data_IF_507053192748
#
_entry.id   IF_507053192748
#
_cell.length_a   1.000
_cell.length_b   1.000
_cell.length_c   1.000
_cell.angle_alpha   90.00
_cell.angle_beta   90.00
_cell.angle_gamma   90.00
#
_symmetry.space_group_name_H-M   'P 1'
#
loop_
_entity.id
_entity.type
_entity.pdbx_description
1 polymer ?
#
# COMPACT_ATOMS: atom_id res chain seq x y z
N UNK A 1 -48.74 46.28 -25.43
CA UNK A 1 -48.77 45.28 -26.21
C UNK A 1 -47.18 44.77 -26.59
N UNK A 2 -46.38 45.68 -26.64
CA UNK A 2 -45.20 44.99 -27.37
C UNK A 2 -43.92 43.78 -26.81
N UNK A 3 -44.39 43.87 -24.81
CA UNK A 3 -43.51 43.13 -24.25
C UNK A 3 -44.21 41.45 -24.74
N UNK A 4 -45.60 41.50 -25.15
CA UNK A 4 -46.16 40.21 -24.90
C UNK A 4 -45.52 39.62 -26.63
N UNK A 5 -45.58 40.56 -27.41
CA UNK A 5 -44.84 39.80 -28.68
C UNK A 5 -43.58 39.23 -28.53
N UNK A 6 -42.99 40.25 -28.10
CA UNK A 6 -41.47 40.21 -28.06
C UNK A 6 -41.36 38.88 -26.91
N UNK A 7 -41.65 38.50 -25.67
CA UNK A 7 -42.00 36.79 -25.49
C UNK A 7 -41.76 35.61 -26.25
N UNK A 8 -43.10 36.02 -26.73
CA UNK A 8 -43.74 35.10 -28.09
C UNK A 8 -43.16 35.00 -28.95
N UNK A 9 -42.70 35.73 -29.59
CA UNK A 9 -41.25 35.51 -30.21
C UNK A 9 -40.21 34.57 -30.00
N UNK A 10 -39.56 35.37 -29.06
CA UNK A 10 -38.30 34.25 -27.79
C UNK A 10 -38.51 33.33 -27.73
N UNK A 11 -40.05 32.76 -27.08
CA UNK A 11 -40.16 31.53 -26.90
C UNK A 11 -40.66 30.63 -28.00
N UNK A 12 -40.81 30.58 -29.20
CA UNK A 12 -40.94 30.06 -30.65
C UNK A 12 -39.37 29.85 -31.19
N UNK A 13 -38.37 31.20 -30.59
CA UNK A 13 -37.23 31.09 -31.26
C UNK A 13 -36.29 29.81 -30.15
N UNK A 14 -36.54 30.37 -28.90
CA UNK A 14 -35.78 29.33 -28.29
C UNK A 14 -36.76 27.47 -28.59
N UNK A 15 -37.50 27.14 -28.54
CA UNK A 15 -38.47 25.95 -29.11
C UNK A 15 -37.92 25.66 -30.42
N UNK A 16 -37.76 27.05 -31.39
CA UNK A 16 -36.87 26.07 -32.64
C UNK A 16 -35.54 26.18 -32.19
N UNK A 17 -34.72 26.54 -32.22
CA UNK A 17 -33.12 26.24 -31.64
C UNK A 17 -33.24 24.83 -30.38
N UNK A 18 -34.08 24.90 -29.89
CA UNK A 18 -34.18 23.12 -29.00
C UNK A 18 -34.35 22.22 -29.42
N UNK A 19 -35.19 22.58 -30.82
CA UNK A 19 -35.31 21.29 -31.61
C UNK A 19 -34.53 21.04 -32.63
N UNK A 20 -33.89 22.20 -33.03
CA UNK A 20 -32.85 22.24 -34.30
C UNK A 20 -31.21 21.55 -33.29
N UNK A 21 -31.04 21.59 -32.02
CA UNK A 21 -29.96 20.99 -30.98
C UNK A 21 -30.23 19.69 -31.31
N UNK A 22 -31.47 19.38 -30.66
CA UNK A 22 -31.76 17.76 -30.40
C UNK A 22 -32.06 16.85 -31.85
N UNK A 23 -32.28 17.29 -33.22
CA UNK A 23 -31.93 16.82 -34.43
C UNK A 23 -30.60 17.08 -34.81
N UNK A 24 -29.34 17.80 -34.49
CA UNK A 24 -27.98 17.32 -34.54
C UNK A 24 -27.79 16.71 -33.30
N UNK A 25 -28.28 16.18 -32.32
CA UNK A 25 -27.45 15.64 -31.44
C UNK A 25 -27.73 14.06 -31.93
N UNK A 26 -29.00 14.16 -32.16
CA UNK A 26 -29.78 12.74 -32.47
C UNK A 26 -28.76 12.07 -33.92
N UNK A 27 -28.26 13.15 -34.70
CA UNK A 27 -27.43 12.68 -35.85
C UNK A 27 -25.91 12.28 -35.92
N UNK A 28 -25.80 13.09 -34.69
CA UNK A 28 -24.52 12.45 -33.93
C UNK A 28 -24.44 10.82 -33.09
N UNK A 29 -25.27 10.91 -32.80
CA UNK A 29 -25.62 9.56 -32.35
C UNK A 29 -25.75 8.17 -33.36
N UNK A 30 -26.32 8.91 -34.46
CA UNK A 30 -26.50 7.56 -35.43
C UNK A 30 -25.07 7.29 -35.85
N UNK A 31 -24.58 8.59 -35.86
CA UNK A 31 -22.79 8.36 -36.62
C UNK A 31 -22.13 7.82 -35.88
N UNK A 32 -22.26 8.32 -34.20
CA UNK A 32 -21.06 7.60 -33.43
C UNK A 32 -21.07 5.44 -33.16
N UNK A 33 -22.20 5.04 -33.60
CA UNK A 33 -22.43 3.79 -33.62
C UNK A 33 -21.15 2.66 -34.10
N UNK A 34 -20.07 3.45 -34.87
CA UNK A 34 -19.22 2.25 -35.92
C UNK A 34 -17.94 3.59 -35.15
N UNK A 35 -17.61 4.52 -34.50
CA UNK A 35 -16.92 4.80 -33.94
C UNK A 35 -16.30 4.62 -32.24
N UNK A 36 -17.46 5.09 -31.81
CA UNK A 36 -17.86 5.27 -29.87
C UNK A 36 -19.27 4.24 -29.60
N UNK A 37 -19.14 2.84 -29.51
CA UNK A 37 -20.50 2.29 -29.38
C UNK A 37 -21.39 2.16 -27.94
N UNK A 38 -20.19 3.51 -27.11
CA UNK A 38 -21.20 3.45 -25.43
C UNK A 38 -21.46 4.69 -25.74
N UNK A 39 -21.43 5.55 -26.57
CA UNK A 39 -22.72 6.69 -26.38
C UNK A 39 -23.73 6.54 -27.08
N UNK A 40 -23.98 5.53 -27.96
CA UNK A 40 -25.30 5.34 -28.66
C UNK A 40 -26.05 4.35 -27.49
N UNK A 41 -24.94 3.07 -27.00
CA UNK A 41 -25.40 2.16 -25.92
C UNK A 41 -26.14 3.04 -24.90
N UNK A 42 -25.26 4.03 -24.20
CA UNK A 42 -25.72 5.12 -23.75
C UNK A 42 -27.00 5.73 -23.83
N UNK A 43 -27.15 6.27 -24.96
CA UNK A 43 -28.29 6.97 -25.09
C UNK A 43 -29.55 6.03 -24.69
N UNK A 44 -28.83 5.24 -25.97
CA UNK A 44 -30.31 3.84 -25.63
C UNK A 44 -31.15 3.30 -24.00
N UNK A 45 -29.70 3.26 -23.12
CA UNK A 45 -30.22 2.77 -21.67
C UNK A 45 -30.71 4.15 -21.12
N UNK A 46 -30.53 5.19 -21.55
CA UNK A 46 -31.18 6.42 -20.86
C UNK A 46 -32.82 5.99 -21.61
N UNK A 47 -32.86 5.56 -22.62
CA UNK A 47 -34.62 5.67 -22.89
C UNK A 47 -34.86 3.92 -22.66
N UNK A 48 -34.50 3.17 -22.50
CA UNK A 48 -34.97 1.77 -21.84
C UNK A 48 -35.93 1.87 -20.20
N UNK A 49 -35.54 2.86 -19.58
CA UNK A 49 -36.51 3.07 -18.28
C UNK A 49 -35.52 2.75 -17.52
N UNK A 50 -35.63 3.70 -16.51
CA UNK A 50 -34.99 3.73 -14.43
C UNK A 50 -33.95 2.55 -14.13
N UNK A 51 -32.85 2.72 -13.72
CA UNK A 51 -32.13 2.15 -12.96
C UNK A 51 -30.96 3.36 -12.46
N UNK A 52 -31.60 4.59 -12.19
CA UNK A 52 -31.99 5.43 -10.77
C UNK A 52 -32.07 4.40 -9.24
N UNK A 53 -31.06 4.73 -8.33
CA UNK A 53 -32.11 3.73 -7.28
C UNK A 53 -33.44 4.38 -7.29
N UNK A 54 -34.15 3.72 -6.78
CA UNK A 54 -35.44 4.47 -6.56
C UNK A 54 -35.56 5.26 -5.58
N UNK A 55 -36.57 6.52 -6.18
CA UNK A 55 -35.79 7.96 -4.93
C UNK A 55 -36.87 7.62 -3.62
N UNK A 56 -37.75 6.43 -3.74
CA UNK A 56 -38.31 6.28 -2.79
C UNK A 56 -38.47 4.60 -2.62
N UNK A 57 -37.96 3.80 -1.13
CA UNK A 57 -37.64 2.21 -0.72
C UNK A 57 -38.83 2.31 0.52
N UNK A 58 -38.97 0.94 0.83
CA UNK A 58 -39.68 0.18 1.47
C UNK A 58 -38.96 -1.20 2.16
N UNK A 59 -39.56 -1.24 3.21
CA UNK A 59 -39.36 -1.70 4.42
C UNK A 59 -39.88 -2.45 5.04
N UNK A 60 -40.94 -3.63 5.30
CA UNK A 60 -42.27 -3.79 5.17
C UNK A 60 -43.20 -2.87 5.22
N UNK A 61 -43.73 -2.12 6.34
CA UNK A 61 -44.42 -0.94 5.78
C UNK A 61 -44.10 0.14 6.18
N UNK A 62 -42.70 0.73 6.29
CA UNK A 62 -42.00 1.92 5.97
C UNK A 62 -41.40 2.20 5.00
N UNK A 63 -41.74 3.34 4.66
CA UNK A 63 -41.36 3.67 3.12
C UNK A 63 -40.53 5.16 3.50
N UNK A 64 -39.56 5.05 2.75
CA UNK A 64 -38.25 6.31 2.54
C UNK A 64 -37.83 6.86 1.82
N UNK A 65 -37.43 8.22 1.79
CA UNK A 65 -36.93 8.76 0.31
C UNK A 65 -35.65 9.69 0.81
N UNK A 66 -34.89 9.98 -0.07
CA UNK A 66 -33.69 10.61 -0.27
C UNK A 66 -32.74 10.12 0.99
N UNK A 67 -32.22 10.77 2.71
CA UNK A 67 -31.20 10.34 3.31
C UNK A 67 -31.71 9.09 3.91
N UNK A 68 -33.16 9.01 4.39
CA UNK A 68 -33.55 8.27 5.25
C UNK A 68 -33.57 6.50 4.44
N UNK A 69 -33.48 7.13 3.44
CA UNK A 69 -33.33 5.67 2.59
C UNK A 69 -31.86 5.12 3.45
N UNK A 70 -31.18 5.39 3.51
CA UNK A 70 -29.56 4.99 4.05
C UNK A 70 -30.29 4.69 5.86
N UNK A 71 -31.31 5.32 6.64
CA UNK A 71 -31.69 4.51 7.94
C UNK A 71 -32.27 3.39 7.69
N UNK A 72 -33.44 3.63 6.07
CA UNK A 72 -33.68 2.49 5.81
C UNK A 72 -33.46 0.95 6.05
N UNK A 73 -32.04 1.64 5.35
CA UNK A 73 -31.12 0.29 4.79
C UNK A 73 -30.21 -0.66 6.34
N UNK A 74 -30.06 1.02 7.10
CA UNK A 74 -29.31 0.79 8.36
C UNK A 74 -30.30 -0.11 9.32
N UNK A 75 -31.35 0.42 8.91
CA UNK A 75 -32.62 -0.50 9.80
C UNK A 75 -32.69 -2.05 9.66
N UNK A 76 -32.26 -2.67 8.21
CA UNK A 76 -32.47 -3.50 7.75
C UNK A 76 -31.06 -4.45 7.93
N UNK A 77 -30.29 -3.75 7.84
CA UNK A 77 -28.84 -4.43 7.79
C UNK A 77 -28.43 -4.50 9.35
N UNK A 78 -28.71 -3.88 10.31
CA UNK A 78 -28.94 -3.80 11.90
C UNK A 78 -29.33 -5.46 12.53
N UNK A 79 -30.99 -5.54 11.45
CA UNK A 79 -31.64 -6.83 11.25
C UNK A 79 -30.97 -7.90 11.40
N UNK A 80 -30.14 -8.01 10.54
CA UNK A 80 -29.04 -8.92 10.16
C UNK A 80 -28.20 -9.42 10.47
N UNK A 81 -27.65 -8.01 11.81
CA UNK A 81 -26.08 -8.45 12.63
C UNK A 81 -26.84 -9.22 13.84
N UNK A 82 -26.82 -10.56 14.08
CA UNK A 82 -27.39 -11.17 15.07
C UNK A 82 -26.56 -11.24 16.59
N UNK A 83 -25.62 -10.17 16.80
CA UNK A 83 -24.66 -9.76 17.80
C UNK A 83 -24.13 -8.17 18.06
N UNK A 84 -24.60 -7.34 18.93
CA UNK A 84 -23.84 -6.15 19.26
C UNK A 84 -22.42 -6.27 19.47
N UNK A 85 -21.84 -5.41 18.79
CA UNK A 85 -20.57 -4.99 18.93
C UNK A 85 -20.26 -4.83 20.35
N UNK A 86 -19.38 -5.53 21.43
CA UNK A 86 -19.29 -5.22 22.44
C UNK A 86 -17.36 -4.66 22.65
N UNK A 87 -17.01 -3.91 23.24
CA UNK A 87 -15.60 -3.97 23.33
C UNK A 87 -15.28 -4.04 24.82
N UNK A 88 -13.92 -5.15 25.11
CA UNK A 88 -13.47 -5.66 26.16
C UNK A 88 -12.69 -4.74 26.49
N UNK A 89 -12.65 -4.98 27.90
CA UNK A 89 -11.15 -4.40 29.09
C UNK A 89 -9.99 -4.35 28.26
N UNK A 90 -9.44 -5.89 28.18
CA UNK A 90 -8.38 -6.19 27.54
C UNK A 90 -8.40 -4.91 26.28
N UNK A 91 -8.85 -4.89 25.37
CA UNK A 91 -8.81 -4.44 23.78
C UNK A 91 -8.88 -2.65 24.14
N UNK A 92 -9.04 -2.33 25.15
CA UNK A 92 -8.93 -0.80 26.05
C UNK A 92 -7.18 -0.63 26.31
N UNK A 93 -7.37 -1.78 27.26
CA UNK A 93 -5.59 -1.83 28.25
C UNK A 93 -4.67 -1.83 26.54
N UNK A 94 -5.12 -2.99 25.54
CA UNK A 94 -3.71 -2.85 24.91
C UNK A 94 -3.72 -2.10 24.21
N UNK A 95 -4.62 -1.06 23.81
CA UNK A 95 -4.48 0.05 22.93
C UNK A 95 -4.02 1.03 23.72
N UNK A 96 -4.43 1.50 25.22
CA UNK A 96 -3.70 2.48 25.73
C UNK A 96 -2.18 1.91 25.83
N UNK A 97 -1.87 0.89 26.27
CA UNK A 97 -0.25 0.55 26.28
C UNK A 97 0.62 0.81 24.36
N UNK A 98 -0.22 0.60 23.71
CA UNK A 98 0.42 1.18 22.43
C UNK A 98 1.09 2.50 22.38
N UNK A 99 -0.17 3.31 23.16
CA UNK A 99 0.45 4.63 23.21
C UNK A 99 1.98 4.86 23.80
N UNK A 100 2.44 3.81 24.17
CA UNK A 100 3.78 4.12 25.10
C UNK A 100 4.96 4.91 24.22
N UNK A 101 4.70 4.28 22.67
CA UNK A 101 5.91 4.62 21.30
C UNK A 101 5.04 6.12 20.52
N UNK A 102 3.98 6.40 21.23
CA UNK A 102 3.22 7.47 20.19
C UNK A 102 3.67 8.66 20.31
N UNK A 103 4.25 9.75 19.71
CA UNK A 103 4.71 10.86 19.93
C UNK A 103 3.71 12.17 19.96
N UNK A 104 3.00 12.01 19.17
CA UNK A 104 1.58 12.41 18.63
C UNK A 104 1.03 12.74 19.60
N UNK A 105 0.42 14.52 19.66
CA UNK A 105 -0.68 14.77 20.73
C UNK A 105 -1.76 15.38 19.43
N UNK A 106 -3.45 15.11 20.07
CA UNK A 106 -4.62 15.77 19.19
C UNK A 106 -5.01 16.92 19.34
N UNK A 107 -6.01 17.16 18.08
CA UNK A 107 -6.09 18.68 18.52
C UNK A 107 -6.85 19.50 19.52
N UNK A 108 -7.34 18.50 20.19
CA UNK A 108 -7.61 18.80 21.98
C UNK A 108 -6.68 18.91 23.01
N UNK A 109 -4.90 19.25 22.19
CA UNK A 109 -4.10 19.08 23.07
C UNK A 109 -3.90 18.26 23.65
N UNK A 110 -3.89 16.51 23.91
CA UNK A 110 -3.99 15.69 24.63
C UNK A 110 -2.82 15.08 24.03
N UNK A 111 -1.80 15.01 24.89
CA UNK A 111 -0.98 13.91 24.18
C UNK A 111 -0.56 12.62 24.58
N UNK A 112 -0.26 11.67 23.82
CA UNK A 112 -0.30 10.30 23.96
C UNK A 112 0.58 9.58 24.97
N UNK A 113 1.62 10.51 25.19
CA UNK A 113 2.76 10.43 26.90
C UNK A 113 1.12 10.32 28.25
N UNK A 114 0.48 11.52 27.88
CA UNK A 114 -0.22 11.80 29.16
C UNK A 114 -1.02 10.47 29.51
N UNK A 115 -1.53 10.00 28.31
CA UNK A 115 -2.91 9.25 27.50
C UNK A 115 -2.30 8.21 28.66
N UNK A 116 -0.92 7.19 28.38
CA UNK A 116 0.07 6.32 28.77
C UNK A 116 -0.10 6.55 30.51
N UNK A 117 0.65 7.81 30.64
CA UNK A 117 0.97 7.66 32.31
C UNK A 117 -0.36 6.91 33.45
N UNK A 118 -1.70 7.57 33.00
CA UNK A 118 -2.77 7.77 33.41
C UNK A 118 -3.46 6.59 32.94
N UNK A 119 -2.94 5.36 31.74
CA UNK A 119 -4.14 4.70 31.61
C UNK A 119 -4.75 3.41 32.40
N UNK A 120 -4.03 3.05 33.76
CA UNK A 120 -4.98 2.39 34.69
C UNK A 120 -5.63 3.01 35.39
N UNK A 121 -6.24 4.47 35.73
CA UNK A 121 -7.53 4.86 35.57
C UNK A 121 -8.19 5.49 34.67
N UNK A 122 -7.89 5.35 33.32
CA UNK A 122 -8.69 5.73 32.24
C UNK A 122 -9.36 4.55 31.94
N UNK A 123 -8.64 3.56 31.76
CA UNK A 123 -9.36 2.18 31.16
C UNK A 123 -10.79 2.08 31.16
N UNK A 124 -11.42 2.59 32.21
CA UNK A 124 -12.58 1.73 32.87
C UNK A 124 -13.58 2.85 32.35
N UNK A 125 -13.43 4.61 32.73
CA UNK A 125 -14.24 4.86 32.05
C UNK A 125 -14.19 5.19 30.09
N UNK A 126 -13.14 5.00 29.58
CA UNK A 126 -13.07 4.39 28.35
C UNK A 126 -13.90 3.64 28.21
N UNK A 127 -13.81 2.60 28.56
CA UNK A 127 -14.44 0.99 28.43
C UNK A 127 -16.17 1.50 28.40
N UNK A 128 -16.63 2.47 29.40
CA UNK A 128 -18.01 2.63 29.17
C UNK A 128 -18.19 3.53 28.36
N UNK A 129 -17.51 4.53 27.77
CA UNK A 129 -17.84 5.69 26.95
C UNK A 129 -17.44 4.71 25.45
N UNK A 130 -16.85 4.01 25.50
CA UNK A 130 -17.03 3.24 23.97
C UNK A 130 -17.81 2.13 24.08
N UNK A 131 -18.41 1.88 24.97
CA UNK A 131 -20.01 1.00 24.97
C UNK A 131 -21.14 1.55 24.64
N UNK A 132 -21.05 2.37 25.65
CA UNK A 132 -22.12 3.95 25.28
C UNK A 132 -22.50 4.19 23.54
N UNK A 133 -21.09 4.56 23.07
CA UNK A 133 -21.15 4.94 21.58
C UNK A 133 -21.28 4.19 20.77
N UNK A 134 -21.14 2.76 21.04
CA UNK A 134 -21.78 1.39 20.28
C UNK A 134 -23.11 1.50 20.75
N UNK A 135 -23.76 1.60 21.67
CA UNK A 135 -24.93 0.83 22.25
C UNK A 135 -26.12 2.28 21.64
N UNK A 136 -25.81 3.56 21.53
CA UNK A 136 -26.45 4.63 21.32
C UNK A 136 -26.38 4.36 19.73
N UNK A 137 -25.20 4.20 19.20
CA UNK A 137 -24.86 4.43 17.75
C UNK A 137 -24.02 5.76 17.05
N UNK A 138 -24.05 6.55 18.20
CA UNK A 138 -23.33 7.99 18.46
C UNK A 138 -22.01 8.23 18.57
N UNK A 139 -21.05 8.39 17.82
CA UNK A 139 -19.89 8.58 17.82
C UNK A 139 -19.66 10.42 18.30
N UNK A 140 -18.75 10.36 19.38
CA UNK A 140 -19.10 11.87 19.61
C UNK A 140 -18.66 12.85 18.97
N UNK A 141 -19.20 13.91 19.11
CA UNK A 141 -18.71 14.74 17.92
C UNK A 141 -17.16 15.96 18.23
N UNK A 142 -17.24 15.88 19.24
CA UNK A 142 -15.75 16.10 19.59
C UNK A 142 -14.32 15.50 19.00
N UNK A 143 -14.92 13.80 18.72
CA UNK A 143 -13.58 13.46 17.95
C UNK A 143 -13.44 13.08 16.76
N UNK A 144 -15.07 13.86 15.90
CA UNK A 144 -14.92 14.77 14.58
C UNK A 144 -14.00 15.43 14.57
N UNK A 145 -13.77 16.50 15.48
CA UNK A 145 -12.72 17.42 15.05
C UNK A 145 -11.14 17.35 14.71
N UNK A 146 -10.89 17.70 13.84
CA UNK A 146 -9.46 17.40 13.52
C UNK A 146 -8.60 18.64 13.11
N UNK A 147 -7.45 18.36 13.22
CA UNK A 147 -6.13 19.65 12.85
C UNK A 147 -5.78 19.13 11.26
N UNK A 148 -5.68 20.02 10.33
CA UNK A 148 -5.49 19.42 8.95
C UNK A 148 -4.20 20.74 8.70
N UNK A 149 -3.17 19.51 8.62
CA UNK A 149 -1.57 19.92 7.96
C UNK A 149 -1.67 19.69 6.62
N UNK A 150 -1.26 20.40 5.61
CA UNK A 150 -1.11 20.54 4.20
C UNK A 150 0.47 20.19 4.41
N UNK A 151 0.48 18.58 3.41
CA UNK A 151 1.92 18.30 2.98
C UNK A 151 2.19 18.19 1.85
N UNK A 152 3.24 19.16 1.37
CA UNK A 152 3.98 19.29 0.00
C UNK A 152 3.81 17.80 -0.65
N UNK A 153 3.24 17.78 -1.61
CA UNK A 153 3.34 16.49 -2.25
C UNK A 153 4.34 16.60 -3.80
N UNK A 154 4.33 17.11 -4.91
CA UNK A 154 5.12 17.41 -5.75
C UNK A 154 4.20 18.15 -6.63
N UNK A 155 5.30 18.84 -7.46
CA UNK A 155 4.58 19.62 -9.06
C UNK A 155 5.20 21.42 -8.16
N UNK A 156 3.91 22.23 -8.52
CA UNK A 156 4.29 23.81 -8.66
C UNK A 156 4.00 23.81 -6.51
N UNK A 157 5.00 24.24 -5.88
CA UNK A 157 4.29 24.66 -4.73
C UNK A 157 3.91 26.13 -4.53
N UNK A 158 3.46 26.82 -5.44
CA UNK A 158 2.15 27.78 -4.99
C UNK A 158 1.24 27.60 -5.41
N UNK A 159 0.96 26.41 -5.49
CA UNK A 159 -0.59 25.74 -6.38
C UNK A 159 -1.03 24.84 -4.54
N UNK A 160 -1.83 25.03 -4.39
CA UNK A 160 -2.57 23.97 -3.32
C UNK A 160 -3.08 23.06 -3.56
N UNK A 161 -3.34 22.68 -4.93
CA UNK A 161 -3.72 21.51 -5.14
C UNK A 161 -2.80 20.15 -5.04
N UNK A 162 -1.23 20.90 -4.88
CA UNK A 162 0.17 20.27 -4.69
C UNK A 162 0.12 19.94 -3.53
N UNK A 163 -0.64 19.45 -2.42
CA UNK A 163 -0.79 19.33 -0.97
C UNK A 163 -2.16 18.72 -0.96
N UNK A 164 -1.51 17.58 0.15
CA UNK A 164 -2.17 16.47 0.33
C UNK A 164 -2.54 17.35 2.26
N UNK A 165 -3.83 17.13 2.11
CA UNK A 165 -4.55 17.49 3.76
C UNK A 165 -4.46 16.09 4.32
N UNK A 166 -3.75 16.38 5.63
CA UNK A 166 -3.78 15.35 6.52
C UNK A 166 -4.21 15.47 8.28
N UNK A 167 -5.25 15.01 8.10
CA UNK A 167 -5.94 15.43 9.63
C UNK A 167 -5.48 14.49 11.02
N UNK A 168 -5.11 15.35 11.77
CA UNK A 168 -4.73 14.73 13.23
C UNK A 168 -6.00 14.91 13.86
N UNK A 169 -6.24 14.16 14.42
CA UNK A 169 -7.62 13.40 14.98
C UNK A 169 -7.79 13.22 16.75
N UNK A 170 -8.51 13.61 17.72
CA UNK A 170 -8.15 12.92 19.49
C UNK A 170 -7.91 11.87 18.99
N UNK A 171 -7.10 11.53 20.40
CA UNK A 171 -6.54 10.23 20.27
C UNK A 171 -7.16 9.31 20.83
N UNK A 172 -8.25 9.59 21.92
CA UNK A 172 -9.01 8.82 22.64
C UNK A 172 -9.87 8.37 21.44
N UNK A 173 -10.66 9.17 20.21
CA UNK A 173 -11.54 8.58 19.57
C UNK A 173 -10.88 7.80 18.11
N UNK A 174 -9.27 7.89 18.15
CA UNK A 174 -8.64 6.75 17.37
C UNK A 174 -8.49 5.77 17.96
N UNK A 175 -8.36 5.78 19.21
CA UNK A 175 -8.27 4.89 19.91
C UNK A 175 -9.67 3.34 20.09
N UNK A 176 -10.54 4.68 19.98
CA UNK A 176 -11.99 3.92 19.62
C UNK A 176 -12.26 3.25 18.15
N UNK A 177 -11.88 3.88 17.05
CA UNK A 177 -11.96 3.69 15.77
C UNK A 177 -10.69 2.66 15.80
N UNK A 178 -10.38 2.66 15.89
CA UNK A 178 -8.79 0.98 16.33
C UNK A 178 -9.35 -0.33 16.64
N UNK A 179 -9.82 0.10 17.51
CA UNK A 179 -10.81 -1.13 18.63
C UNK A 179 -12.09 -1.12 17.65
N UNK A 180 -12.72 -0.85 17.01
CA UNK A 180 -14.01 -1.21 16.09
C UNK A 180 -13.69 -1.64 15.18
N UNK A 181 -12.28 -1.10 14.11
CA UNK A 181 -11.77 -1.39 13.18
C UNK A 181 -11.30 -3.23 13.16
N UNK A 182 -11.22 -3.09 14.08
CA UNK A 182 -10.24 -4.64 14.24
C UNK A 182 -11.47 -5.66 14.51
N UNK A 183 -12.23 -5.11 14.78
CA UNK A 183 -13.43 -5.78 14.66
C UNK A 183 -14.37 -6.23 13.70
N UNK A 184 -14.37 -5.10 12.85
CA UNK A 184 -14.84 -4.90 11.48
C UNK A 184 -14.01 -5.95 10.79
N UNK A 185 -12.77 -5.79 10.46
CA UNK A 185 -11.77 -6.66 9.73
C UNK A 185 -11.83 -7.82 9.89
N UNK A 186 -12.00 -8.55 11.12
CA UNK A 186 -12.30 -10.24 11.41
C UNK A 186 -13.81 -10.29 10.21
N UNK A 187 -14.85 -9.81 10.21
CA UNK A 187 -15.38 -10.08 9.93
C UNK A 187 -15.70 -10.10 7.96
N UNK A 188 -14.86 -8.88 7.52
CA UNK A 188 -14.88 -9.17 6.33
C UNK A 188 -13.97 -9.59 5.86
N UNK A 189 -12.55 -10.22 7.11
CA UNK A 189 -11.81 -10.96 6.21
C UNK A 189 -11.75 -12.44 4.68
N UNK A 190 -13.35 -12.85 4.92
CA UNK A 190 -13.59 -13.85 4.04
C UNK A 190 -14.13 -13.63 2.91
N UNK A 191 -14.71 -11.81 3.10
CA UNK A 191 -15.33 -11.40 1.67
C UNK A 191 -14.23 -10.83 0.69
N UNK A 192 -13.32 -10.17 1.47
CA UNK A 192 -12.55 -9.13 0.95
C UNK A 192 -11.36 -10.15 -0.39
N UNK A 193 -10.90 -9.94 -1.34
CA UNK A 193 -10.55 -10.04 -2.75
C UNK A 193 -8.83 -10.79 -1.79
N UNK A 194 -9.26 -12.09 -2.37
CA UNK A 194 -7.69 -12.26 -2.27
C UNK A 194 -6.24 -11.56 -2.83
N UNK A 195 -6.55 -10.68 -3.70
CA UNK A 195 -5.96 -9.73 -4.16
C UNK A 195 -5.81 -8.49 -3.83
N UNK A 196 -6.17 -8.03 -2.57
CA UNK A 196 -6.28 -7.44 -1.66
C UNK A 196 -4.88 -6.95 -0.79
N UNK A 197 -3.84 -6.04 -1.02
CA UNK A 197 -2.73 -6.45 -0.74
C UNK A 197 -2.77 -5.03 0.77
N UNK A 198 -3.41 -3.64 -0.31
CA UNK A 198 -3.15 -2.47 0.38
C UNK A 198 -4.10 -2.97 1.75
N UNK A 199 -3.17 -2.51 3.14
CA UNK A 199 -4.06 -2.18 4.90
C UNK A 199 -4.99 -3.44 4.90
N UNK A 200 -3.85 -4.79 4.52
CA UNK A 200 -4.25 -5.62 4.75
C UNK A 200 -3.08 -6.37 6.19
N UNK A 201 -3.80 -7.11 6.84
CA UNK A 201 -2.35 -7.42 7.72
C UNK A 201 -1.92 -9.00 7.28
N UNK A 202 -0.42 -9.10 7.16
CA UNK A 202 0.39 -10.21 6.52
C UNK A 202 0.62 -9.66 5.20
N UNK A 203 -0.08 -8.69 4.78
CA UNK A 203 0.38 -7.99 3.14
C UNK A 203 1.12 -7.08 3.07
N UNK A 204 1.77 -6.70 1.60
CA UNK A 204 2.43 -5.43 1.24
C UNK A 204 2.56 -5.33 -0.14
N UNK A 205 3.10 -3.98 -0.76
CA UNK A 205 3.67 -3.69 -1.67
C UNK A 205 4.36 -4.82 -2.43
N UNK A 206 5.46 -5.45 -1.35
CA UNK A 206 6.00 -6.18 -2.10
C UNK A 206 5.46 -7.89 -2.16
N UNK A 207 4.39 -8.23 -1.57
CA UNK A 207 3.64 -9.40 -1.82
C UNK A 207 2.92 -9.22 -3.03
N UNK A 208 2.29 -7.88 -3.01
CA UNK A 208 1.75 -7.34 -4.59
C UNK A 208 2.58 -7.65 -5.60
N UNK A 209 3.77 -7.27 -5.56
CA UNK A 209 4.82 -7.13 -6.90
C UNK A 209 5.37 -8.74 -7.21
N UNK A 210 5.57 -9.17 -5.88
CA UNK A 210 5.68 -11.07 -6.13
C UNK A 210 4.03 -11.59 -6.73
N UNK A 211 3.36 -11.28 -6.27
CA UNK A 211 2.24 -12.10 -7.12
C UNK A 211 1.61 -11.59 -8.32
N UNK A 212 2.20 -10.15 -8.74
CA UNK A 212 2.13 -9.71 -10.43
C UNK A 212 3.64 -9.94 -10.94
N UNK A 213 4.46 -10.31 -10.24
CA UNK A 213 5.64 -11.14 -10.93
C UNK A 213 5.30 -12.48 -11.38
N UNK A 214 4.98 -13.00 -10.60
CA UNK A 214 4.37 -14.20 -10.65
C UNK A 214 3.77 -14.81 -11.84
N UNK A 215 2.56 -13.97 -12.01
CA UNK A 215 1.17 -13.49 -13.14
C UNK A 215 1.86 -13.07 -14.52
N UNK A 216 2.63 -12.47 -14.57
CA UNK A 216 3.78 -12.22 -15.84
C UNK A 216 4.62 -13.14 -15.99
N UNK A 217 5.14 -14.06 -15.24
CA UNK A 217 6.16 -14.99 -15.94
C UNK A 217 4.69 -16.08 -16.20
N UNK A 218 3.70 -16.55 -15.66
CA UNK A 218 2.89 -17.35 -16.23
C UNK A 218 2.21 -17.18 -17.38
N UNK A 219 1.87 -15.92 -17.95
CA UNK A 219 1.14 -15.23 -18.87
C UNK A 219 2.46 -15.44 -19.74
N UNK A 220 3.60 -15.40 -19.39
CA UNK A 220 4.88 -15.82 -20.62
C UNK A 220 5.06 -16.94 -21.13
N UNK A 221 4.34 -17.80 -20.34
CA UNK A 221 4.34 -19.07 -20.89
C UNK A 221 3.30 -19.66 -21.43
N UNK A 222 2.00 -19.11 -21.78
CA UNK A 222 0.96 -19.10 -22.70
C UNK A 222 1.39 -18.04 -23.86
N UNK A 223 1.79 -17.80 -23.88
CA UNK A 223 2.30 -16.61 -24.89
C UNK A 223 0.69 -15.49 -25.30
N UNK A 224 0.55 -14.90 -24.40
CA UNK A 224 0.09 -13.90 -23.97
C UNK A 224 0.31 -12.57 -23.64
N UNK A 225 0.47 -11.16 -24.71
CA UNK A 225 1.17 -10.31 -24.95
C UNK A 225 2.44 -9.64 -24.43
N UNK A 226 3.12 -8.69 -25.43
CA UNK A 226 4.25 -8.16 -24.97
C UNK A 226 4.13 -6.41 -24.02
N UNK A 227 4.00 -7.25 -22.81
CA UNK A 227 3.51 -5.37 -21.93
C UNK A 227 5.05 -4.45 -21.58
N UNK A 228 4.68 -3.23 -21.83
CA UNK A 228 5.83 -2.14 -22.10
C UNK A 228 6.40 -2.54 -20.61
N UNK A 229 7.35 -1.32 -20.26
CA UNK A 229 7.47 -1.07 -18.52
C UNK A 229 6.72 -0.44 -18.24
N UNK A 230 6.52 -1.29 -17.11
CA UNK A 230 5.45 -0.77 -15.95
C UNK A 230 5.96 -0.11 -14.82
N UNK A 231 5.73 1.21 -14.28
CA UNK A 231 5.89 1.39 -13.10
C UNK A 231 4.48 0.59 -11.78
N UNK A 232 4.65 0.26 -10.78
CA UNK A 232 4.00 0.16 -10.25
C UNK A 232 4.20 -0.15 -8.38
N UNK A 233 3.16 0.45 -7.77
CA UNK A 233 3.74 0.50 -6.59
C UNK A 233 5.28 0.53 -5.62
N UNK A 234 5.98 1.42 -6.52
CA UNK A 234 7.42 1.77 -6.40
C UNK A 234 8.37 0.43 -7.18
N UNK A 235 8.38 -0.30 -8.12
CA UNK A 235 8.65 -1.56 -8.69
C UNK A 235 8.63 -1.31 -10.12
N UNK A 236 10.02 -1.15 -10.75
CA UNK A 236 9.58 -1.11 -12.08
C UNK A 236 9.97 -2.56 -13.11
N UNK A 237 8.63 -2.48 -13.89
CA UNK A 237 8.62 -4.06 -14.72
C UNK A 237 8.86 -3.99 -16.03
N UNK A 238 10.00 -4.57 -16.96
CA UNK A 238 9.92 -4.95 -17.87
C UNK A 238 9.66 -5.70 -18.56
N UNK A 239 9.22 -6.02 -19.96
CA UNK A 239 8.95 -7.01 -20.94
C UNK A 239 9.78 -8.24 -20.61
N UNK A 240 10.91 -7.93 -20.15
CA UNK A 240 12.19 -9.12 -19.71
C UNK A 240 11.82 -9.67 -18.69
N UNK A 241 11.14 -9.25 -18.02
CA UNK A 241 11.50 -9.41 -16.39
C UNK A 241 12.84 -8.49 -15.85
N UNK A 242 13.58 -8.32 -16.35
CA UNK A 242 14.56 -7.38 -16.10
C UNK A 242 14.62 -6.23 -15.20
N UNK A 243 15.22 -6.80 -13.86
CA UNK A 243 15.18 -5.58 -13.18
C UNK A 243 16.78 -4.15 -13.03
N UNK A 244 17.48 -4.17 -14.41
CA UNK A 244 18.42 -3.52 -14.55
C UNK A 244 18.05 -2.02 -14.31
N UNK A 245 16.65 -1.44 -15.03
CA UNK A 245 15.78 -0.39 -15.22
C UNK A 245 15.69 0.42 -13.16
N UNK A 246 14.55 -0.55 -12.73
CA UNK A 246 15.03 -0.75 -11.25
C UNK A 246 16.19 -0.35 -10.53
N UNK A 247 17.03 -1.35 -10.47
CA UNK A 247 18.29 -1.00 -9.95
C UNK A 247 18.79 0.18 -10.30
N UNK A 248 19.09 0.63 -11.55
CA UNK A 248 19.54 1.93 -11.65
C UNK A 248 19.02 3.15 -11.24
N UNK A 249 17.35 3.10 -11.13
CA UNK A 249 16.67 4.19 -10.56
C UNK A 249 17.02 4.08 -8.61
N UNK A 250 16.58 3.22 -8.47
CA UNK A 250 17.12 2.64 -6.90
C UNK A 250 18.48 3.07 -6.50
N UNK A 251 19.38 2.89 -6.83
CA UNK A 251 20.98 2.92 -6.98
C UNK A 251 20.98 4.69 -6.75
N UNK A 252 20.66 5.53 -8.09
CA UNK A 252 20.50 6.52 -8.47
C UNK A 252 20.09 7.62 -6.88
N UNK A 253 18.59 6.90 -6.59
CA UNK A 253 18.05 7.61 -5.95
C UNK A 253 18.61 7.00 -4.00
N UNK A 254 19.91 6.32 -3.63
CA UNK A 254 20.07 5.91 -2.56
C UNK A 254 21.50 6.85 -3.38
N UNK A 255 21.94 7.03 -3.65
CA UNK A 255 23.50 7.97 -3.99
C UNK A 255 23.03 9.12 -4.03
N UNK A 256 21.82 9.76 -4.25
CA UNK A 256 21.24 11.08 -4.13
C UNK A 256 21.00 11.46 -2.78
N UNK A 257 20.85 10.51 -1.82
CA UNK A 257 20.68 10.59 -0.17
C UNK A 257 21.66 10.13 0.41
N UNK A 258 22.52 9.40 -0.13
CA UNK A 258 24.24 9.49 0.58
C UNK A 258 24.83 10.94 0.67
N UNK A 259 24.87 11.46 -0.95
CA UNK A 259 25.21 12.93 -1.42
C UNK A 259 24.90 14.15 -0.48
N UNK A 260 23.51 13.98 -0.13
CA UNK A 260 22.82 14.95 1.14
C UNK A 260 23.91 14.29 2.25
N UNK A 261 23.42 13.31 2.75
CA UNK A 261 24.39 12.97 4.40
C UNK A 261 25.95 13.88 4.24
N UNK A 262 26.59 13.40 3.28
CA UNK A 262 27.67 13.87 3.03
C UNK A 262 27.86 15.14 3.14
N UNK A 263 27.10 15.50 2.38
CA UNK A 263 27.45 17.32 2.31
C UNK A 263 26.82 17.81 3.80
N UNK A 264 26.08 17.70 4.41
CA UNK A 264 25.22 18.31 5.26
C UNK A 264 25.88 17.56 6.78
N UNK A 265 26.15 16.04 6.84
CA UNK A 265 26.66 15.68 8.18
C UNK A 265 27.86 15.06 8.01
N UNK A 266 28.36 14.77 7.28
CA UNK A 266 29.75 14.24 7.06
C UNK A 266 30.64 14.39 7.48
N UNK A 267 30.84 15.98 7.92
CA UNK A 267 32.29 16.18 9.00
C UNK A 267 31.55 16.26 10.29
N UNK A 268 30.38 16.75 10.53
CA UNK A 268 29.78 17.54 11.91
C UNK A 268 29.58 16.39 12.85
N UNK A 269 29.11 15.05 12.24
CA UNK A 269 28.79 14.10 12.97
C UNK A 269 29.69 12.87 13.17
N UNK A 270 28.86 12.68 14.39
CA UNK A 270 29.94 10.90 15.14
C UNK A 270 29.47 10.11 13.54
N UNK A 271 30.80 8.58 13.70
CA UNK A 271 30.03 8.01 12.79
C UNK A 271 29.31 7.33 12.89
N UNK A 272 28.71 7.13 14.50
CA UNK A 272 27.08 6.42 14.85
C UNK A 272 26.14 7.07 14.18
N UNK A 273 26.04 8.34 14.26
CA UNK A 273 25.18 9.28 13.66
C UNK A 273 25.13 8.96 12.43
N UNK A 274 26.19 8.79 11.47
CA UNK A 274 26.37 8.80 10.03
C UNK A 274 25.45 7.28 9.53
N UNK A 275 25.96 6.23 10.59
CA UNK A 275 25.72 4.61 10.47
C UNK A 275 24.26 5.02 10.68
N UNK A 276 23.34 5.51 11.33
CA UNK A 276 22.05 5.59 11.67
C UNK A 276 21.42 6.15 10.24
N UNK A 277 22.11 7.60 10.04
CA UNK A 277 21.50 8.29 8.87
C UNK A 277 21.67 7.19 7.04
N UNK A 278 22.53 6.90 7.30
CA UNK A 278 23.01 5.36 5.81
C UNK A 278 22.21 4.54 6.14
N UNK A 279 21.67 4.04 7.19
CA UNK A 279 20.97 2.55 7.40
C UNK A 279 19.59 3.26 7.08
N UNK A 280 19.07 4.59 7.84
CA UNK A 280 17.16 4.74 7.71
C UNK A 280 17.28 4.87 6.01
N UNK A 281 18.50 5.87 5.68
CA UNK A 281 17.80 6.96 4.23
C UNK A 281 18.14 6.15 3.06
N UNK A 282 19.56 5.60 3.11
CA UNK A 282 19.83 4.82 1.90
C UNK A 282 19.69 3.63 2.02
N UNK A 283 20.63 2.62 2.78
CA UNK A 283 20.32 1.36 2.44
C UNK A 283 18.95 1.48 2.79
N UNK A 284 17.66 1.68 3.18
CA UNK A 284 16.09 1.10 3.38
C UNK A 284 15.98 1.55 1.58
N UNK A 285 16.21 2.47 0.73
CA UNK A 285 16.23 2.40 -0.32
C UNK A 285 16.45 1.45 -1.32
N UNK A 286 17.87 0.83 -0.96
CA UNK A 286 18.72 -0.56 -1.37
C UNK A 286 17.64 -1.91 -1.02
N UNK A 287 17.04 -1.90 -0.20
CA UNK A 287 16.92 -3.16 0.56
C UNK A 287 15.07 -3.30 0.21
N UNK A 288 14.06 -2.00 0.13
CA UNK A 288 13.17 -2.27 -0.26
C UNK A 288 12.74 -3.29 -1.26
N UNK A 289 11.98 -3.98 -0.74
CA UNK A 289 11.28 -5.14 -1.36
C UNK A 289 12.86 -5.90 -2.58
N UNK A 290 14.08 -5.84 -2.09
CA UNK A 290 14.71 -6.51 -2.55
C UNK A 290 14.73 -7.96 -3.36
N UNK A 291 13.28 -8.99 -2.79
CA UNK A 291 13.11 -10.09 -2.48
C UNK A 291 12.42 -10.68 -3.93
N UNK A 292 11.96 -8.64 -4.46
CA UNK A 292 10.83 -9.21 -6.18
C UNK A 292 12.00 -8.70 -7.18
N UNK A 293 13.10 -8.08 -6.89
CA UNK A 293 13.76 -7.33 -7.94
C UNK A 293 15.68 -7.95 -7.78
N UNK A 294 15.59 -8.41 -6.94
CA UNK A 294 17.34 -9.04 -6.57
C UNK A 294 18.22 -9.75 -7.90
N UNK A 295 18.99 -8.83 -8.31
CA UNK A 295 20.32 -8.81 -9.48
C UNK A 295 20.30 -10.22 -9.58
N UNK A 296 20.83 -10.58 -10.50
CA UNK A 296 21.40 -11.72 -10.99
C UNK A 296 23.02 -11.44 -11.96
N UNK A 297 22.98 -10.47 -12.56
CA UNK A 297 24.28 -10.03 -13.08
C UNK A 297 25.55 -9.52 -12.14
N UNK A 298 26.72 -10.19 -12.35
CA UNK A 298 27.81 -9.26 -11.51
C UNK A 298 27.80 -7.93 -11.65
N UNK A 299 27.38 -7.49 -12.84
CA UNK A 299 27.48 -5.98 -13.12
C UNK A 299 26.54 -5.65 -12.62
N UNK A 300 25.17 -5.43 -12.06
CA UNK A 300 24.11 -4.92 -11.22
C UNK A 300 24.41 -5.10 -9.87
N UNK A 301 24.74 -6.51 -9.47
CA UNK A 301 25.75 -6.32 -7.98
C UNK A 301 26.32 -6.07 -7.44
N UNK A 302 27.61 -5.49 -8.34
CA UNK A 302 28.35 -4.17 -8.24
C UNK A 302 27.87 -2.89 -8.38
N UNK A 303 26.72 -2.19 -8.93
CA UNK A 303 26.29 -1.45 -8.97
C UNK A 303 25.49 -0.93 -7.84
N UNK A 304 25.00 -2.05 -7.02
CA UNK A 304 23.95 -1.74 -5.82
C UNK A 304 25.06 -1.83 -4.59
N UNK A 305 26.24 -2.43 -4.87
CA UNK A 305 26.96 -2.55 -3.39
C UNK A 305 28.50 -1.30 -3.64
N UNK A 306 28.41 -0.78 -4.81
CA UNK A 306 28.89 0.61 -4.78
C UNK A 306 28.69 1.62 -3.66
N UNK A 307 26.53 1.53 -3.58
CA UNK A 307 26.14 2.38 -2.49
C UNK A 307 26.95 2.32 -1.11
N UNK A 308 26.68 1.41 -0.71
CA UNK A 308 27.59 0.86 0.41
C UNK A 308 29.16 1.03 0.40
N UNK A 309 29.85 0.62 -0.59
CA UNK A 309 31.24 1.25 -0.52
C UNK A 309 31.50 2.20 -0.42
N UNK A 310 30.93 3.22 -1.52
CA UNK A 310 30.67 4.64 -1.10
C UNK A 310 30.39 5.26 0.19
N UNK A 311 29.43 4.74 1.00
CA UNK A 311 29.33 5.24 2.63
C UNK A 311 30.55 4.50 3.50
N UNK A 312 31.21 3.21 2.99
CA UNK A 312 32.37 3.03 3.91
C UNK A 312 33.80 4.01 3.33
N UNK A 313 33.52 4.14 2.39
CA UNK A 313 35.03 5.22 2.23
C UNK A 313 34.62 6.22 2.84
N UNK A 314 33.58 6.71 2.71
CA UNK A 314 33.57 8.07 3.68
C UNK A 314 33.86 7.82 4.62
N UNK A 315 32.93 7.00 5.26
CA UNK A 315 33.85 6.81 7.18
C UNK A 315 34.95 6.25 7.51
N UNK A 316 35.30 5.34 6.63
CA UNK A 316 37.08 4.74 7.16
C UNK A 316 37.60 5.81 6.87
N UNK A 317 37.89 6.66 6.33
CA UNK A 317 38.48 8.20 6.25
C UNK A 317 38.14 8.99 7.64
N UNK A 318 37.03 9.32 8.37
CA UNK A 318 36.48 9.59 9.69
C UNK A 318 37.03 8.57 10.76
N UNK A 319 37.63 7.48 10.48
CA UNK A 319 37.72 6.24 11.67
C UNK A 319 39.15 6.25 11.40
N UNK A 320 40.04 6.40 10.54
CA UNK A 320 41.45 6.43 10.18
C UNK A 320 41.60 4.85 9.83
N UNK A 321 40.80 4.09 9.12
CA UNK A 321 40.99 2.71 8.51
C UNK A 321 41.71 2.94 7.54
N UNK A 322 42.71 2.51 7.43
CA UNK A 322 43.36 1.94 6.11
C UNK A 322 43.18 0.97 5.50
N UNK A 323 42.63 0.83 4.56
CA UNK A 323 42.06 -0.57 3.71
C UNK A 323 42.47 -0.10 2.18
N UNK A 324 42.72 -1.80 1.77
CA UNK A 324 43.04 -1.89 0.22
C UNK A 324 42.53 -0.84 -0.83
N UNK A 325 42.28 -0.69 -1.92
CA UNK A 325 41.71 0.33 -3.02
C UNK A 325 40.44 -1.27 -3.08
N UNK A 326 39.27 -1.21 -2.50
CA UNK A 326 38.27 -1.72 -3.20
C UNK A 326 38.08 -2.90 -2.49
N UNK A 327 39.07 -3.26 -1.07
CA UNK A 327 38.55 -4.02 -0.61
C UNK A 327 38.20 -3.08 1.07
N UNK A 328 36.66 -3.32 1.26
CA UNK A 328 36.16 -2.80 2.25
C UNK A 328 35.85 -3.92 3.35
N UNK A 329 36.30 -4.68 4.05
CA UNK A 329 36.19 -5.93 4.66
C UNK A 329 35.93 -5.17 6.16
N UNK A 330 37.65 -4.57 6.02
CA UNK A 330 37.74 -4.34 7.82
C UNK A 330 37.29 -3.16 8.33
N UNK A 331 36.26 -2.31 7.28
CA UNK A 331 35.41 -1.26 7.50
C UNK A 331 34.27 -1.85 8.15
N UNK A 332 33.62 -2.53 6.85
CA UNK A 332 32.57 -3.33 7.45
C UNK A 332 32.61 -4.28 9.00
N UNK A 333 33.51 -4.53 9.22
CA UNK A 333 34.23 -5.69 10.55
C UNK A 333 33.94 -4.66 11.48
N UNK A 334 34.78 -3.33 11.47
CA UNK A 334 34.68 -2.08 12.36
C UNK A 334 33.33 -1.59 12.38
N UNK A 335 32.57 -1.85 11.27
CA UNK A 335 31.36 -1.14 11.72
C UNK A 335 29.89 -1.91 12.33
N UNK A 336 30.52 -3.33 12.15
CA UNK A 336 29.56 -4.63 12.18
C UNK A 336 28.34 -4.67 11.26
N UNK A 337 28.69 -4.30 9.85
CA UNK A 337 27.97 -4.34 8.95
C UNK A 337 28.25 -5.60 7.91
N UNK A 338 27.11 -6.14 7.49
CA UNK A 338 27.12 -6.81 6.47
C UNK A 338 27.03 -6.27 5.59
N UNK A 339 27.62 -7.53 4.18
CA UNK A 339 27.19 -6.72 2.65
C UNK A 339 25.67 -6.32 2.66
N UNK A 340 25.66 -5.37 1.41
CA UNK A 340 24.09 -5.49 0.29
C UNK A 340 23.78 -6.74 0.15
N UNK A 341 25.04 -7.99 -0.06
CA UNK A 341 24.55 -9.05 -0.77
C UNK A 341 23.91 -9.90 -0.03
N UNK A 342 25.01 -10.01 1.57
CA UNK A 342 24.14 -10.82 2.41
C UNK A 342 23.03 -10.35 3.00
N UNK A 343 22.59 -9.15 2.88
CA UNK A 343 21.40 -8.63 3.44
C UNK A 343 19.94 -9.33 2.11
N UNK A 344 20.43 -9.03 1.19
CA UNK A 344 19.50 -9.71 0.34
C UNK A 344 18.99 -10.97 0.09
N UNK A 345 20.07 -11.70 0.59
CA UNK A 345 19.87 -13.24 0.71
C UNK A 345 19.05 -13.15 2.23
N UNK A 346 19.31 -12.64 3.17
CA UNK A 346 18.44 -12.81 4.35
C UNK A 346 17.02 -12.60 4.28
N UNK A 347 16.71 -11.16 3.26
CA UNK A 347 15.61 -11.34 3.19
C UNK A 347 14.55 -12.11 2.22
N UNK A 348 15.39 -12.64 1.26
CA UNK A 348 14.62 -13.57 0.16
C UNK A 348 14.59 -15.19 1.49
N UNK A 349 15.67 -15.48 2.42
CA UNK A 349 15.15 -16.28 3.51
C UNK A 349 13.88 -16.20 4.25
N UNK A 350 14.05 -15.04 4.66
CA UNK A 350 12.78 -14.06 5.80
C UNK A 350 11.17 -14.18 4.99
N UNK A 351 11.68 -13.96 3.54
CA UNK A 351 10.20 -14.16 2.89
C UNK A 351 9.98 -15.88 2.62
N UNK A 352 10.61 -16.94 2.48
CA UNK A 352 10.54 -18.24 3.03
C UNK A 352 9.73 -18.50 4.27
N UNK A 353 10.93 -17.98 5.06
CA UNK A 353 9.84 -18.32 6.35
C UNK A 353 8.54 -18.10 6.88
N UNK A 354 8.63 -16.34 6.34
CA UNK A 354 7.39 -15.28 6.45
C UNK A 354 6.01 -16.83 5.64
N UNK A 355 6.29 -16.98 4.58
CA UNK A 355 4.99 -17.52 3.57
C UNK A 355 5.19 -19.42 4.52
N UNK A 356 6.55 -19.64 5.35
CA UNK A 356 5.79 -21.16 5.90
C UNK A 356 4.66 -21.12 7.33
N UNK A 357 5.75 -20.03 7.92
CA UNK A 357 4.81 -19.89 9.34
C UNK A 357 3.53 -18.71 9.34
N UNK A 358 3.60 -18.28 7.78
CA UNK A 358 1.83 -17.83 7.91
C UNK A 358 2.13 -16.21 8.77
N UNK A 359 3.29 -15.76 8.50
CA UNK A 359 3.33 -13.96 9.14
C UNK A 359 2.87 -13.17 7.64
N UNK A 360 3.49 -14.11 6.49
CA UNK A 360 2.94 -13.66 4.97
C UNK A 360 1.48 -14.39 4.75
N UNK A 361 0.82 -13.38 4.22
CA UNK A 361 -0.27 -13.93 3.73
C UNK A 361 -0.50 -13.74 2.44
N UNK A 362 -0.13 -14.93 1.92
CA UNK A 362 0.19 -15.33 0.24
C UNK A 362 -0.03 -16.54 0.02
N UNK A 363 -1.98 -16.96 -0.21
CA UNK A 363 -1.45 -18.52 -0.35
C UNK A 363 -1.57 -18.87 -1.93
N UNK A 364 -1.16 -18.11 -2.47
CA UNK A 364 -0.93 -18.08 -4.01
C UNK A 364 0.76 -18.69 -4.40
N UNK A 365 1.23 -17.18 -3.46
CA UNK A 365 3.10 -17.81 -3.28
C UNK A 365 3.41 -18.95 -2.84
N UNK A 366 2.64 -19.17 -1.40
CA UNK A 366 2.44 -20.42 -0.69
C UNK A 366 2.38 -21.38 -1.52
N UNK A 367 1.26 -21.55 -2.15
CA UNK A 367 0.91 -22.95 -3.05
C UNK A 367 2.42 -22.95 -4.20
N UNK A 368 3.33 -21.74 -4.42
CA UNK A 368 4.79 -22.31 -5.50
C UNK A 368 5.48 -22.44 -4.46
N UNK A 369 5.49 -23.18 -3.27
CA UNK A 369 6.59 -23.29 -2.25
C UNK A 369 6.57 -25.05 -2.81
N UNK A 370 8.08 -25.57 -3.50
CA UNK A 370 8.09 -26.68 -3.73
C UNK A 370 8.72 -27.44 -2.68
N UNK A 371 7.88 -28.07 -1.48
CA UNK A 371 8.26 -28.80 -0.30
C UNK A 371 9.53 -30.33 -1.18
N UNK A 372 10.36 -30.39 -0.25
CA UNK A 372 11.08 -31.59 -0.31
C UNK A 372 10.46 -33.05 0.74
N UNK A 373 9.58 -33.76 0.19
CA UNK A 373 9.44 -35.14 1.18
C UNK A 373 10.91 -35.65 1.58
N UNK A 374 11.33 -36.15 3.06
CA UNK A 374 11.90 -36.58 3.06
C UNK A 374 11.89 -38.14 2.24
N UNK A 375 13.06 -38.39 1.44
CA UNK A 375 12.88 -40.11 1.20
C UNK A 375 14.17 -41.00 1.44
N UNK A 376 14.31 -42.07 1.16
CA UNK A 376 16.01 -42.69 1.16
C UNK A 376 17.24 -41.84 0.55
N UNK A 377 16.92 -40.88 0.07
CA UNK A 377 18.14 -40.14 -0.52
C UNK A 377 18.84 -39.71 -0.07
N UNK A 378 20.17 -39.65 -0.27
CA UNK A 378 21.21 -38.69 0.62
C UNK A 378 21.01 -37.67 0.43
N UNK A 379 20.22 -36.72 -0.22
CA UNK A 379 19.97 -35.21 -0.15
C UNK A 379 19.04 -34.41 1.15
N UNK A 380 19.92 -33.88 1.89
CA UNK A 380 18.86 -32.91 3.05
C UNK A 380 17.98 -31.32 2.79
N UNK A 381 17.93 -31.52 1.47
CA UNK A 381 17.61 -30.20 1.09
C UNK A 381 15.46 -30.25 0.88
N UNK A 382 15.67 -29.05 1.73
CA UNK A 382 13.94 -29.04 2.20
C UNK A 382 13.48 -28.49 1.25
N UNK A 383 13.60 -27.75 0.19
CA UNK A 383 12.60 -27.73 -1.21
C UNK A 383 12.82 -28.53 -2.49
N UNK A 384 12.33 -28.81 -3.34
CA UNK A 384 12.15 -29.06 -4.50
C UNK A 384 12.38 -27.53 -5.82
N UNK A 385 13.95 -27.75 -6.47
CA UNK A 385 13.82 -27.06 -7.38
C UNK A 385 13.43 -27.49 -9.16
N UNK A 386 12.12 -27.04 -9.38
CA UNK A 386 12.19 -27.97 -10.76
C UNK A 386 12.94 -27.65 -11.93
N UNK A 387 13.44 -28.56 -12.37
CA UNK A 387 14.23 -28.06 -13.61
C UNK A 387 13.13 -26.68 -15.01
N UNK A 388 13.92 -26.21 -15.01
CA UNK A 388 13.77 -25.12 -16.16
C UNK A 388 14.82 -24.66 -17.23
N UNK A 389 13.55 -25.13 -18.42
CA UNK A 389 14.54 -24.76 -19.93
C UNK A 389 14.33 -22.90 -20.40
N UNK A 390 13.95 -22.14 -19.67
CA UNK A 390 13.95 -20.75 -19.89
C UNK A 390 14.62 -19.43 -19.02
N UNK A 391 15.31 -19.19 -19.32
CA UNK A 391 15.98 -18.01 -18.45
C UNK A 391 15.38 -16.82 -17.81
N UNK A 392 13.77 -16.55 -17.83
CA UNK A 392 12.95 -15.56 -17.38
C UNK A 392 12.84 -16.57 -15.91
N UNK A 393 12.86 -17.80 -16.05
CA UNK A 393 12.41 -18.55 -15.03
C UNK A 393 13.01 -18.69 -13.52
N UNK A 394 14.68 -18.46 -13.91
CA UNK A 394 15.72 -18.44 -13.23
C UNK A 394 16.04 -17.49 -12.26
N UNK A 395 15.12 -16.28 -12.70
CA UNK A 395 15.10 -14.92 -12.19
C UNK A 395 13.73 -14.71 -10.62
N UNK A 396 13.21 -16.72 -10.97
CA UNK A 396 12.15 -16.11 -10.04
C UNK A 396 12.43 -16.17 -8.48
N UNK A 397 11.87 -15.60 -7.60
CA UNK A 397 12.07 -15.07 -6.17
C UNK A 397 11.94 -16.22 -5.73
N UNK A 398 10.71 -16.60 -5.42
CA UNK A 398 10.73 -18.50 -4.86
C UNK A 398 11.88 -19.04 -5.14
N UNK A 399 11.88 -19.73 -6.39
CA UNK A 399 13.52 -20.39 -6.58
C UNK A 399 14.52 -19.62 -6.20
N UNK A 400 15.06 -18.43 -6.22
CA UNK A 400 16.21 -17.87 -5.71
C UNK A 400 16.22 -18.30 -3.95
N UNK A 401 14.84 -18.14 -3.26
CA UNK A 401 14.99 -18.01 -2.12
C UNK A 401 15.15 -19.74 -1.77
N UNK A 402 14.66 -20.51 -2.21
CA UNK A 402 14.18 -22.06 -2.06
C UNK A 402 15.79 -22.59 -2.61
N UNK A 403 16.26 -22.15 -3.39
CA UNK A 403 18.01 -22.29 -3.74
C UNK A 403 18.90 -22.00 -2.99
N UNK A 404 18.90 -20.94 -2.05
CA UNK A 404 19.54 -20.13 -0.57
C UNK A 404 19.27 -20.96 -0.14
N UNK A 405 18.03 -21.68 0.63
CA UNK A 405 18.09 -22.27 1.59
C UNK A 405 18.81 -23.45 1.08
N UNK A 406 18.32 -24.18 0.09
CA UNK A 406 19.20 -25.57 0.42
C UNK A 406 20.77 -25.78 0.33
N UNK A 407 21.57 -24.48 0.10
CA UNK A 407 22.74 -24.22 -0.29
C UNK A 407 23.00 -24.08 1.02
N UNK A 408 22.52 -23.88 2.56
CA UNK A 408 23.16 -23.75 3.65
C UNK A 408 22.57 -24.91 4.61
N UNK A 409 22.06 -25.76 4.02
CA UNK A 409 21.27 -26.62 4.81
C UNK A 409 22.84 -28.29 4.01
N UNK A 410 23.08 -27.93 3.00
CA UNK A 410 24.24 -28.59 2.87
C UNK A 410 25.23 -29.13 3.03
#
# INVERSE_FOLDING_TARGET
>A
MHYRHRFSFLRAQVKLESRLAYESYLSRINTSLQNDPHTFWSFINNRRNTSGIPNVMNYGDIIASDVDIANLFALLFNSVYKSPLTIELDEVEENLLSLRTTKSRGPDGISAQFLFSIRAQLKYPLLYLFNLSLAEGIFPSIWKTSQVTPIYKSGDPGSVSNYRPISGLPLIGKLFEKIVNKCIERRFKLVLSTNQHGFYGGRSTTTSALEFSAFIRDSFKNMSQRINQVEDLGFIFTPTLSFAPHIDWIVGKALRSLGFIRRHAGSVMSVRCLLILYTTLVRSIVEHGSVVWSPRTKCDIIRIERVQHRFLSMVSRSMGINHEPHDYKPVLIALNLSTLSERRNMSDIKLLNGLVSGVIDSPDLLSRIGFRIPGTTRSRDPYYLASVSKNYLDDDPLRRAMSLVNSQTS
#
